data_IF_003204959801
#
_entry.id   IF_003204959801
#
_cell.length_a   1.000
_cell.length_b   1.000
_cell.length_c   1.000
_cell.angle_alpha   90.00
_cell.angle_beta   90.00
_cell.angle_gamma   90.00
#
_symmetry.space_group_name_H-M   'P 1'
#
loop_
_entity.id
_entity.type
_entity.pdbx_description
1 polymer ?
#
# COMPACT_ATOMS: atom_id res chain seq x y z
N UNK A 1 -50.81 52.11 40.09
CA UNK A 1 -50.00 51.84 39.13
C UNK A 1 -48.96 51.02 39.19
N UNK A 2 -48.82 49.76 39.23
CA UNK A 2 -48.00 49.11 37.78
C UNK A 2 -46.63 49.07 38.41
N UNK A 3 -46.37 47.38 38.19
CA UNK A 3 -46.13 46.50 37.42
C UNK A 3 -45.03 45.52 37.73
N UNK A 4 -45.51 44.29 37.85
CA UNK A 4 -44.82 42.89 37.78
C UNK A 4 -43.43 43.11 36.71
N UNK A 5 -42.45 42.38 37.40
CA UNK A 5 -41.13 41.85 35.98
C UNK A 5 -41.02 40.63 36.45
N UNK A 6 -41.65 39.46 35.77
CA UNK A 6 -41.20 38.11 36.28
C UNK A 6 -40.56 37.62 34.69
N UNK A 7 -39.87 36.69 34.49
CA UNK A 7 -39.22 36.18 33.45
C UNK A 7 -37.90 36.22 33.18
N UNK A 8 -36.75 35.26 33.00
CA UNK A 8 -37.19 33.77 32.53
C UNK A 8 -35.63 33.16 32.67
N UNK A 9 -35.32 31.85 33.66
CA UNK A 9 -34.09 31.22 33.16
C UNK A 9 -34.58 30.32 32.45
N UNK A 10 -33.98 30.33 31.20
CA UNK A 10 -33.95 29.21 30.38
C UNK A 10 -32.49 28.86 29.94
N UNK A 11 -32.78 26.99 30.42
CA UNK A 11 -31.54 26.36 30.11
C UNK A 11 -31.80 25.93 28.84
N UNK A 12 -30.91 26.16 28.15
CA UNK A 12 -30.84 25.27 27.15
C UNK A 12 -30.16 23.97 27.26
N UNK A 13 -30.89 23.22 27.59
CA UNK A 13 -29.98 21.39 27.19
C UNK A 13 -30.23 21.42 26.25
N UNK A 14 -29.11 21.63 25.57
CA UNK A 14 -28.65 20.85 24.21
C UNK A 14 -28.33 19.70 24.40
N UNK A 15 -29.62 19.09 23.91
CA UNK A 15 -29.42 17.28 23.47
C UNK A 15 -28.71 17.56 22.45
N UNK A 16 -26.90 17.50 22.95
CA UNK A 16 -26.22 16.77 21.87
C UNK A 16 -26.79 15.16 21.86
N UNK A 17 -27.74 15.12 20.56
CA UNK A 17 -28.21 13.74 20.31
C UNK A 17 -26.69 12.75 20.04
N UNK A 18 -26.02 12.14 21.41
CA UNK A 18 -25.12 11.36 21.11
C UNK A 18 -25.45 10.32 19.64
N UNK A 19 -24.75 10.79 18.67
CA UNK A 19 -25.03 9.90 17.25
C UNK A 19 -24.54 8.71 18.03
N UNK A 20 -25.35 7.55 17.80
CA UNK A 20 -25.02 5.92 18.09
C UNK A 20 -24.42 5.38 17.02
N UNK A 21 -23.10 5.24 17.10
CA UNK A 21 -21.99 5.30 16.04
C UNK A 21 -22.57 4.00 15.14
N UNK A 22 -22.57 4.50 14.01
CA UNK A 22 -22.85 3.50 12.82
C UNK A 22 -22.32 2.01 12.86
N UNK A 23 -21.52 1.84 13.56
CA UNK A 23 -20.21 0.39 13.87
C UNK A 23 -21.06 -0.53 14.70
N UNK A 24 -21.68 -1.44 14.32
CA UNK A 24 -21.79 -2.67 15.46
C UNK A 24 -20.79 -2.57 16.48
N UNK A 25 -20.85 -2.84 17.58
CA UNK A 25 -20.36 -2.90 18.91
C UNK A 25 -19.47 -4.09 18.48
N UNK A 26 -18.11 -3.42 18.43
CA UNK A 26 -16.79 -4.43 18.33
C UNK A 26 -16.73 -5.40 19.83
N UNK A 27 -16.56 -6.75 19.30
CA UNK A 27 -16.27 -7.96 20.08
C UNK A 27 -14.81 -8.43 19.80
N UNK A 28 -14.16 -8.07 20.94
CA UNK A 28 -13.11 -7.98 21.10
C UNK A 28 -12.57 -9.32 21.05
N UNK A 29 -13.50 -9.93 22.31
CA UNK A 29 -13.09 -11.62 22.23
C UNK A 29 -13.33 -12.97 20.99
N UNK A 30 -14.82 -12.10 20.64
CA UNK A 30 -14.53 -12.83 18.77
C UNK A 30 -13.49 -12.62 18.02
N UNK A 31 -12.75 -11.04 17.78
CA UNK A 31 -11.84 -10.85 17.20
C UNK A 31 -10.51 -11.44 17.39
N UNK A 32 -10.49 -11.35 19.32
CA UNK A 32 -9.25 -12.30 19.17
C UNK A 32 -9.45 -14.21 19.17
N UNK A 33 -10.72 -14.60 19.43
CA UNK A 33 -10.96 -16.25 18.49
C UNK A 33 -11.18 -16.28 17.10
N UNK A 34 -11.48 -15.29 16.39
CA UNK A 34 -10.82 -15.67 14.92
C UNK A 34 -9.48 -15.45 14.49
N UNK A 35 -8.83 -14.44 15.26
CA UNK A 35 -7.42 -14.25 15.02
C UNK A 35 -6.67 -15.55 15.26
N UNK A 36 -6.78 -16.17 16.80
CA UNK A 36 -5.93 -17.57 17.29
C UNK A 36 -6.25 -18.38 16.08
N UNK A 37 -7.52 -19.07 15.91
CA UNK A 37 -8.34 -19.97 14.65
C UNK A 37 -7.18 -19.85 13.64
N UNK A 38 -7.45 -18.81 12.74
CA UNK A 38 -6.92 -18.03 11.84
C UNK A 38 -5.08 -18.49 11.29
N UNK A 39 -4.45 -18.35 12.56
CA UNK A 39 -3.25 -18.25 12.49
C UNK A 39 -2.67 -19.67 13.02
N UNK A 40 -3.72 -20.37 13.91
CA UNK A 40 -2.98 -21.83 14.05
C UNK A 40 -3.29 -22.28 12.49
N UNK A 41 -4.67 -22.07 11.68
CA UNK A 41 -4.88 -22.75 10.99
C UNK A 41 -3.82 -22.85 9.47
N UNK A 42 -3.35 -21.25 9.25
CA UNK A 42 -2.11 -20.98 7.99
C UNK A 42 -0.77 -21.20 8.58
N UNK A 43 -0.60 -21.62 10.11
CA UNK A 43 0.69 -21.93 10.39
C UNK A 43 1.75 -20.29 10.60
N UNK A 44 1.02 -19.62 10.74
CA UNK A 44 1.34 -18.07 11.06
C UNK A 44 2.16 -18.14 12.46
N UNK A 45 3.28 -17.44 12.23
CA UNK A 45 4.06 -17.56 13.60
C UNK A 45 3.47 -16.05 14.55
N UNK A 46 3.47 -15.10 13.49
CA UNK A 46 2.71 -14.14 14.60
C UNK A 46 1.64 -13.23 14.03
N UNK A 47 0.94 -12.57 14.64
CA UNK A 47 -0.23 -11.51 13.81
C UNK A 47 -0.47 -10.94 15.14
N UNK A 48 -0.24 -9.27 14.56
CA UNK A 48 -0.77 -8.21 15.39
C UNK A 48 -2.50 -7.81 14.28
N UNK A 49 -3.27 -7.94 15.13
CA UNK A 49 -4.44 -6.98 14.43
C UNK A 49 -4.56 -5.01 15.27
N UNK A 50 -4.81 -4.37 14.92
CA UNK A 50 -5.09 -3.33 14.83
C UNK A 50 -6.51 -2.31 14.43
N UNK A 51 -7.52 -2.31 15.51
CA UNK A 51 -8.59 -1.68 14.74
C UNK A 51 -8.85 -0.69 15.65
N UNK A 52 -9.17 1.02 14.58
CA UNK A 52 -9.23 1.99 15.16
C UNK A 52 -10.07 2.78 14.89
N UNK A 53 -11.39 2.35 15.78
CA UNK A 53 -12.12 3.14 15.65
C UNK A 53 -12.99 4.57 16.29
N UNK A 54 -14.20 4.91 15.73
CA UNK A 54 -14.96 5.91 16.92
C UNK A 54 -15.19 5.17 18.34
N UNK A 55 -15.03 3.84 18.29
CA UNK A 55 -15.84 3.11 19.67
C UNK A 55 -14.44 2.84 20.53
N UNK A 56 -13.27 3.40 19.93
CA UNK A 56 -11.63 2.98 20.55
C UNK A 56 -11.04 2.19 19.58
N UNK A 57 -9.85 1.72 20.31
CA UNK A 57 -8.45 0.94 19.77
C UNK A 57 -8.70 -0.21 20.25
N UNK A 58 -8.77 -1.49 19.16
CA UNK A 58 -8.92 -2.49 19.82
C UNK A 58 -7.47 -3.21 19.51
N UNK A 59 -6.96 -3.65 19.69
CA UNK A 59 -5.52 -4.78 19.38
C UNK A 59 -5.72 -6.15 19.85
N UNK A 60 -5.38 -7.17 18.81
CA UNK A 60 -5.37 -8.54 19.13
C UNK A 60 -4.02 -9.04 18.80
N UNK A 61 -3.42 -10.01 19.34
CA UNK A 61 -2.09 -10.37 18.96
C UNK A 61 -1.95 -11.82 18.77
N UNK A 62 -1.30 -12.73 18.12
CA UNK A 62 -0.91 -13.98 18.10
C UNK A 62 0.67 -14.15 18.03
N UNK A 63 0.90 -15.18 18.92
CA UNK A 63 2.35 -15.79 18.14
C UNK A 63 3.34 -14.95 18.52
N UNK A 64 4.84 -15.07 17.74
CA UNK A 64 5.61 -14.54 18.46
C UNK A 64 6.30 -13.92 17.17
N UNK A 65 7.05 -12.55 17.55
CA UNK A 65 8.11 -12.00 16.25
C UNK A 65 9.00 -12.41 16.29
N UNK A 66 9.79 -13.56 16.94
CA UNK A 66 10.83 -14.42 16.83
C UNK A 66 10.63 -15.75 17.00
N UNK A 67 11.15 -16.92 15.90
CA UNK A 67 10.56 -18.46 16.23
C UNK A 67 11.59 -18.77 17.82
N UNK A 68 10.98 -19.74 18.39
CA UNK A 68 11.25 -20.16 20.02
C UNK A 68 11.53 -18.85 21.01
N UNK A 69 10.65 -17.40 20.49
CA UNK A 69 10.50 -16.82 21.64
C UNK A 69 9.20 -16.44 22.04
N UNK A 70 8.84 -15.74 23.19
CA UNK A 70 7.92 -15.65 23.24
C UNK A 70 7.13 -14.24 23.16
N UNK A 71 7.68 -13.06 22.60
CA UNK A 71 7.78 -12.23 22.81
C UNK A 71 6.19 -12.28 21.35
N UNK A 72 5.15 -11.78 21.87
CA UNK A 72 3.61 -11.34 20.89
C UNK A 72 4.25 -9.95 20.21
N UNK A 73 3.81 -9.79 19.15
CA UNK A 73 3.72 -8.79 18.20
C UNK A 73 2.45 -7.66 18.22
N UNK A 74 2.88 -6.28 18.94
CA UNK A 74 2.52 -5.20 19.22
C UNK A 74 2.20 -4.61 18.39
N UNK A 75 1.77 -3.18 18.37
CA UNK A 75 1.26 -2.35 17.39
C UNK A 75 2.25 -1.42 16.81
N UNK A 76 3.26 -1.49 18.18
CA UNK A 76 4.79 -1.18 17.67
C UNK A 76 5.36 -1.69 16.75
N UNK A 77 5.03 -2.90 17.02
CA UNK A 77 6.34 -4.27 15.74
C UNK A 77 6.45 -3.46 14.61
N UNK A 78 7.71 -3.68 14.23
CA UNK A 78 7.63 -3.08 12.80
C UNK A 78 7.75 -4.44 11.70
N UNK A 79 7.37 -4.36 10.53
CA UNK A 79 7.36 -5.85 9.75
C UNK A 79 7.46 -4.89 7.85
N UNK A 80 8.20 -5.88 7.58
CA UNK A 80 7.91 -5.45 5.52
C UNK A 80 6.87 -5.23 5.40
N UNK A 81 6.23 -4.14 4.87
CA UNK A 81 4.82 -4.07 4.67
C UNK A 81 4.37 -4.74 3.26
N UNK A 82 5.23 -5.36 2.17
CA UNK A 82 5.39 -5.83 1.26
C UNK A 82 4.44 -4.98 0.22
N UNK A 83 3.46 -5.30 -0.97
CA UNK A 83 2.72 -4.72 -1.63
C UNK A 83 2.01 -3.62 -1.09
N UNK A 84 1.85 -3.37 0.27
CA UNK A 84 1.15 -2.47 0.40
C UNK A 84 1.91 -0.99 0.22
N UNK A 85 3.37 -1.12 0.08
CA UNK A 85 4.11 0.07 -0.41
C UNK A 85 3.73 0.96 -1.97
N UNK A 86 3.11 -0.17 -2.23
CA UNK A 86 2.88 0.74 -3.76
C UNK A 86 1.38 1.42 -4.02
N UNK A 87 0.85 1.91 -2.29
CA UNK A 87 -0.01 3.11 -2.38
C UNK A 87 0.94 4.31 -2.16
N UNK A 88 2.06 4.06 -1.17
CA UNK A 88 2.95 5.20 -1.35
C UNK A 88 3.75 5.35 -2.29
N UNK A 89 3.84 4.83 -3.51
CA UNK A 89 4.82 5.08 -4.19
C UNK A 89 3.73 5.95 -5.23
N UNK A 90 2.35 5.17 -5.46
CA UNK A 90 1.44 5.90 -6.14
C UNK A 90 1.09 7.49 -5.58
N UNK A 91 1.03 7.96 -4.72
CA UNK A 91 0.71 8.62 -3.82
C UNK A 91 2.16 9.82 -4.25
N UNK A 92 3.45 9.44 -4.21
CA UNK A 92 4.77 9.87 -4.79
C UNK A 92 4.48 10.75 -6.26
N UNK A 93 4.08 9.87 -7.33
CA UNK A 93 3.28 9.81 -8.34
C UNK A 93 2.73 10.73 -8.56
N UNK A 94 1.68 10.70 -7.90
CA UNK A 94 0.65 11.62 -8.12
C UNK A 94 0.58 13.12 -7.63
N UNK A 95 1.73 13.51 -6.60
CA UNK A 95 2.16 14.55 -6.12
C UNK A 95 3.55 15.01 -7.12
N UNK A 96 4.41 14.19 -7.58
CA UNK A 96 5.05 14.49 -8.49
C UNK A 96 3.99 15.24 -9.68
N UNK A 97 3.20 14.48 -10.54
CA UNK A 97 2.28 14.74 -11.41
C UNK A 97 1.68 16.25 -11.51
N UNK A 98 1.04 16.50 -10.23
CA UNK A 98 0.90 18.09 -9.66
C UNK A 98 2.07 19.10 -9.45
N UNK A 99 3.32 18.82 -8.96
CA UNK A 99 4.52 19.62 -9.02
C UNK A 99 4.94 19.99 -10.21
N UNK A 100 4.09 20.91 -11.22
CA UNK A 100 4.39 21.83 -11.58
C UNK A 100 4.98 21.20 -13.33
N UNK A 101 4.32 20.09 -13.69
CA UNK A 101 4.68 19.15 -14.56
C UNK A 101 5.95 18.89 -14.68
N UNK A 102 6.47 18.34 -13.26
CA UNK A 102 7.23 17.17 -13.59
C UNK A 102 6.91 16.09 -14.49
N UNK A 103 5.94 15.45 -14.16
CA UNK A 103 5.69 14.46 -15.04
C UNK A 103 3.96 14.74 -15.46
N UNK A 104 3.66 13.90 -16.63
CA UNK A 104 2.19 13.91 -16.85
C UNK A 104 1.65 12.22 -16.75
N UNK A 105 0.89 12.00 -16.00
CA UNK A 105 0.07 10.74 -15.95
C UNK A 105 -0.37 10.04 -16.87
N UNK A 106 -0.68 10.68 -18.22
CA UNK A 106 -0.51 10.76 -19.59
C UNK A 106 0.54 10.44 -20.62
N UNK A 107 1.56 10.71 -19.92
CA UNK A 107 2.86 10.82 -20.51
C UNK A 107 3.38 8.99 -20.97
N UNK A 108 4.09 8.96 -22.09
CA UNK A 108 4.87 7.67 -22.51
C UNK A 108 5.65 7.50 -21.36
N UNK A 109 5.96 6.18 -20.85
CA UNK A 109 7.33 5.41 -19.95
C UNK A 109 8.65 6.71 -20.92
N UNK A 110 8.53 6.07 -22.15
CA UNK A 110 9.45 6.05 -22.80
C UNK A 110 10.70 7.83 -23.06
N UNK A 111 9.77 8.61 -21.80
CA UNK A 111 9.71 9.71 -21.98
C UNK A 111 11.00 9.92 -20.43
N UNK A 112 10.97 9.22 -20.04
CA UNK A 112 11.80 8.64 -18.33
C UNK A 112 12.13 8.34 -18.47
N UNK A 113 12.03 6.80 -19.53
CA UNK A 113 12.97 5.50 -19.20
C UNK A 113 12.89 4.97 -20.57
N UNK A 114 14.50 4.89 -21.55
CA UNK A 114 14.59 4.63 -22.54
C UNK A 114 14.47 2.75 -22.70
N UNK A 115 14.20 2.00 -23.91
CA UNK A 115 14.10 0.71 -23.82
C UNK A 115 13.24 0.18 -22.97
N UNK A 116 12.34 0.38 -22.46
CA UNK A 116 11.16 0.06 -22.32
C UNK A 116 10.05 -0.83 -23.10
N UNK A 117 10.23 -2.02 -23.17
CA UNK A 117 9.26 -2.83 -24.12
C UNK A 117 7.87 -1.98 -24.06
N UNK A 118 7.09 -1.44 -25.37
CA UNK A 118 6.24 -1.07 -25.33
C UNK A 118 6.01 0.46 -24.80
N UNK A 119 6.81 1.01 -24.46
CA UNK A 119 7.42 2.32 -23.54
C UNK A 119 6.84 3.54 -24.20
N UNK A 120 7.07 3.74 -25.09
CA UNK A 120 6.26 4.73 -26.13
C UNK A 120 5.10 4.34 -26.52
N UNK A 121 3.79 3.77 -25.88
CA UNK A 121 2.54 3.44 -25.98
C UNK A 121 2.46 3.44 -24.00
N UNK A 122 3.00 3.02 -23.26
CA UNK A 122 2.47 2.71 -22.14
C UNK A 122 2.31 3.95 -21.15
N UNK A 123 1.42 4.55 -20.77
CA UNK A 123 1.50 5.65 -20.23
C UNK A 123 2.44 5.37 -18.24
N UNK A 124 1.52 6.63 -17.61
CA UNK A 124 2.24 6.48 -16.28
C UNK A 124 0.87 5.60 -15.64
N UNK A 125 -0.82 6.57 -16.16
CA UNK A 125 -1.68 5.99 -15.66
C UNK A 125 -1.83 4.61 -16.00
N UNK A 126 -1.27 3.48 -16.56
CA UNK A 126 -1.23 2.32 -17.05
C UNK A 126 -0.73 1.76 -16.14
N UNK A 127 0.69 2.23 -15.68
CA UNK A 127 1.65 1.53 -15.06
C UNK A 127 0.63 1.49 -13.62
N UNK A 128 0.46 3.13 -13.47
CA UNK A 128 -0.15 2.87 -11.72
C UNK A 128 -1.74 1.87 -11.62
N UNK A 129 -2.06 1.50 -12.43
CA UNK A 129 -3.41 0.79 -12.83
C UNK A 129 -3.35 -0.47 -13.19
N UNK A 130 -1.91 -0.99 -13.62
CA UNK A 130 -1.55 -2.22 -13.32
C UNK A 130 -1.84 -2.58 -14.93
N UNK A 131 -1.96 -2.15 -16.46
CA UNK A 131 -2.56 -2.39 -17.08
C UNK A 131 -1.78 -2.61 -18.61
N UNK A 132 -0.34 -2.00 -18.20
CA UNK A 132 1.34 -1.67 -19.01
C UNK A 132 0.70 -3.08 -19.90
N UNK A 133 0.84 -4.09 -19.43
CA UNK A 133 1.00 -5.32 -20.00
C UNK A 133 2.72 -6.30 -19.66
N UNK A 134 3.14 -5.34 -19.46
CA UNK A 134 5.14 -5.79 -18.72
C UNK A 134 4.94 -6.97 -18.12
N UNK A 135 5.65 -8.23 -18.31
CA UNK A 135 5.81 -9.10 -17.68
C UNK A 135 6.55 -8.58 -16.17
N UNK A 136 5.53 -9.05 -15.59
CA UNK A 136 6.22 -8.98 -14.34
C UNK A 136 7.39 -10.45 -14.08
N UNK A 137 8.77 -9.53 -13.10
CA UNK A 137 9.73 -9.78 -12.84
C UNK A 137 9.86 -11.33 -11.77
N UNK A 138 8.97 -11.40 -11.12
CA UNK A 138 8.65 -12.12 -10.06
C UNK A 138 7.54 -13.62 -10.42
N UNK A 139 7.51 -13.75 -11.43
CA UNK A 139 7.19 -14.96 -12.42
C UNK A 139 8.55 -15.22 -12.99
N UNK A 140 9.41 -14.98 -12.99
CA UNK A 140 10.72 -15.42 -13.46
C UNK A 140 11.41 -16.75 -12.74
N UNK A 141 11.31 -17.40 -13.00
CA UNK A 141 11.86 -19.03 -11.79
C UNK A 141 13.36 -18.65 -11.60
N UNK A 142 14.34 -17.90 -12.24
CA UNK A 142 15.79 -17.86 -12.27
C UNK A 142 15.78 -16.49 -10.87
N UNK A 143 14.84 -15.97 -11.20
CA UNK A 143 14.33 -14.86 -10.15
C UNK A 143 14.26 -15.54 -8.47
N UNK A 144 13.20 -16.54 -8.57
CA UNK A 144 13.24 -17.15 -7.36
C UNK A 144 14.53 -18.12 -7.15
N UNK A 145 15.00 -18.75 -7.98
CA UNK A 145 15.79 -19.84 -7.32
C UNK A 145 17.30 -18.64 -7.06
N UNK A 146 17.38 -17.24 -7.46
CA UNK A 146 18.46 -16.63 -6.62
C UNK A 146 18.00 -16.37 -5.65
N UNK A 147 16.82 -15.81 -4.84
CA UNK A 147 16.00 -15.18 -3.92
C UNK A 147 15.97 -16.33 -3.10
N UNK A 148 16.03 -17.61 -3.41
CA UNK A 148 16.38 -19.14 -2.05
C UNK A 148 17.67 -19.42 -1.76
N UNK A 149 18.22 -18.87 -2.53
CA UNK A 149 20.10 -19.40 -2.75
C UNK A 149 20.56 -18.21 -1.86
N UNK A 150 20.19 -16.47 -1.98
CA UNK A 150 20.84 -15.21 -1.33
C UNK A 150 19.80 -14.52 -0.93
N UNK A 151 18.83 -15.05 0.02
CA UNK A 151 17.83 -14.59 0.52
C UNK A 151 18.12 -12.96 1.20
N UNK A 152 18.94 -12.93 1.49
CA UNK A 152 19.41 -11.57 1.52
C UNK A 152 20.18 -10.34 0.72
N UNK A 153 20.56 -10.80 -0.23
CA UNK A 153 20.66 -10.43 -2.15
C UNK A 153 19.42 -9.13 -1.91
N UNK A 154 20.40 -8.02 -2.20
CA UNK A 154 19.81 -6.50 -2.80
C UNK A 154 19.84 -6.54 -3.96
N UNK A 155 18.56 -6.38 -4.49
CA UNK A 155 17.85 -6.03 -5.88
C UNK A 155 17.46 -4.71 -6.00
N UNK A 156 18.41 -4.18 -7.23
CA UNK A 156 18.47 -2.50 -7.76
C UNK A 156 16.88 -2.55 -8.62
N UNK A 157 16.19 -1.67 -8.90
CA UNK A 157 15.18 -1.37 -9.87
C UNK A 157 15.85 -2.08 -11.25
N UNK A 158 17.09 -1.55 -11.34
CA UNK A 158 17.46 -1.87 -13.11
C UNK A 158 17.88 -3.20 -12.79
N UNK A 159 18.03 -3.95 -11.62
CA UNK A 159 18.20 -5.39 -12.22
C UNK A 159 17.24 -6.12 -12.71
N UNK A 160 15.94 -5.51 -11.76
CA UNK A 160 14.76 -6.70 -11.65
C UNK A 160 13.98 -5.90 -12.81
N UNK A 161 14.06 -4.95 -13.52
CA UNK A 161 13.57 -3.99 -14.85
C UNK A 161 14.26 -5.16 -16.23
N UNK A 162 15.49 -5.65 -15.71
CA UNK A 162 16.09 -6.26 -16.76
C UNK A 162 16.03 -7.34 -17.11
N UNK A 163 15.73 -8.13 -15.54
CA UNK A 163 14.84 -9.80 -15.82
C UNK A 163 13.42 -9.34 -16.48
N UNK A 164 12.31 -8.84 -16.09
CA UNK A 164 11.39 -8.40 -17.03
C UNK A 164 11.44 -8.16 -17.87
N UNK A 165 12.55 -7.66 -18.53
CA UNK A 165 12.31 -6.85 -20.16
C UNK A 165 12.87 -8.04 -21.13
N UNK A 166 13.47 -9.33 -20.59
CA UNK A 166 13.70 -10.11 -21.24
C UNK A 166 12.47 -10.87 -21.81
N UNK A 167 11.33 -10.98 -21.51
CA UNK A 167 10.12 -11.72 -21.32
C UNK A 167 9.63 -10.89 -22.63
N UNK A 168 8.17 -11.33 -23.47
CA UNK A 168 7.43 -10.58 -23.59
C UNK A 168 6.34 -10.02 -23.04
N UNK A 169 5.65 -8.77 -23.17
CA UNK A 169 4.45 -8.33 -22.73
C UNK A 169 3.39 -9.49 -22.88
N UNK A 170 2.62 -9.38 -21.65
CA UNK A 170 1.50 -10.15 -21.90
C UNK A 170 0.29 -9.73 -22.43
N UNK A 171 0.30 -8.47 -22.88
CA UNK A 171 -0.44 -7.90 -23.74
C UNK A 171 -0.12 -6.20 -24.01
N UNK A 172 -0.94 -6.08 -25.22
CA UNK A 172 -0.75 -4.78 -25.40
C UNK A 172 -0.99 -3.66 -24.50
N UNK A 173 -0.41 -2.45 -24.19
CA UNK A 173 -0.77 -1.52 -23.49
C UNK A 173 -2.29 -1.03 -23.08
N UNK A 174 -2.92 -0.79 -22.04
CA UNK A 174 -4.34 -0.64 -21.54
C UNK A 174 -5.38 -1.09 -22.28
N UNK A 175 -5.41 -2.45 -22.83
CA UNK A 175 -6.18 -3.77 -23.38
C UNK A 175 -6.51 -4.68 -22.20
N UNK A 176 -5.91 -5.39 -21.19
CA UNK A 176 -5.73 -5.98 -20.25
C UNK A 176 -5.43 -5.24 -18.54
N UNK A 177 -5.56 -6.52 -17.64
CA UNK A 177 -5.12 -5.71 -16.60
C UNK A 177 -4.37 -7.08 -16.20
N UNK A 178 -2.76 -6.90 -15.52
CA UNK A 178 -1.89 -8.24 -14.93
C UNK A 178 -1.56 -7.52 -13.92
N UNK A 179 -1.76 -7.83 -12.43
CA UNK A 179 -1.00 -7.35 -11.44
C UNK A 179 0.67 -7.56 -11.37
N UNK A 180 1.24 -6.49 -11.56
CA UNK A 180 2.92 -6.50 -11.70
C UNK A 180 3.88 -5.58 -11.13
N UNK A 181 4.41 -6.14 -10.24
CA UNK A 181 5.42 -5.73 -9.41
C UNK A 181 6.72 -4.77 -10.43
N UNK A 182 6.98 -5.52 -11.91
CA UNK A 182 7.62 -4.37 -12.88
C UNK A 182 7.00 -2.70 -13.06
N UNK A 183 5.75 -2.76 -13.26
CA UNK A 183 5.41 -1.53 -12.69
C UNK A 183 5.94 -0.36 -11.76
N UNK A 184 5.77 -1.28 -10.64
CA UNK A 184 5.76 0.10 -9.54
C UNK A 184 7.38 0.06 -9.29
N UNK A 185 8.10 -1.15 -9.79
CA UNK A 185 10.05 -1.10 -10.12
C UNK A 185 10.11 0.18 -10.77
N UNK A 186 8.93 -0.28 -11.68
CA UNK A 186 9.74 1.13 -13.12
C UNK A 186 9.05 2.37 -12.30
N UNK A 187 8.18 2.96 -12.04
CA UNK A 187 7.54 4.08 -11.27
C UNK A 187 8.49 4.37 -9.98
N UNK A 188 8.58 3.60 -9.67
CA UNK A 188 10.07 4.20 -8.70
C UNK A 188 11.40 4.69 -9.53
N UNK A 189 11.73 3.42 -10.44
CA UNK A 189 12.91 3.98 -11.00
C UNK A 189 13.14 5.63 -11.81
N UNK A 190 11.82 5.60 -12.53
CA UNK A 190 11.39 6.92 -12.90
C UNK A 190 11.49 8.09 -11.62
N UNK A 191 10.80 7.90 -11.02
CA UNK A 191 10.45 9.19 -9.35
C UNK A 191 12.04 9.63 -9.05
N UNK A 192 13.08 8.97 -8.79
CA UNK A 192 14.49 9.01 -8.24
C UNK A 192 15.18 9.59 -9.28
N UNK A 193 14.29 10.51 -10.61
CA UNK A 193 15.08 11.35 -10.94
C UNK A 193 15.76 10.78 -12.25
N UNK A 194 15.87 11.58 -13.58
CA UNK A 194 16.83 11.95 -14.41
C UNK A 194 18.36 11.26 -14.01
N UNK A 195 19.39 10.70 -14.43
CA UNK A 195 21.21 11.27 -14.15
C UNK A 195 20.64 12.89 -14.00
N UNK A 196 21.69 13.69 -13.03
CA UNK A 196 21.81 15.33 -13.13
C UNK A 196 22.67 15.46 -14.29
N UNK A 197 22.50 15.92 -15.19
CA UNK A 197 23.26 16.35 -16.12
C UNK A 197 24.13 17.73 -15.36
N UNK A 198 25.15 16.56 -14.74
CA UNK A 198 26.32 17.30 -14.06
C UNK A 198 26.54 18.94 -14.73
N UNK A 199 26.74 20.40 -14.13
CA UNK A 199 27.00 20.83 -15.17
C UNK A 199 28.80 21.10 -14.96
#
# INVERSE_FOLDING_TARGET
>A
MTGVALESLTALLSCQRQQESALKPIDKAALQTMVDTTAKELLIPGVVVVLRTPQGEFTVSYGTTLLGATSLPGADTHFRIASNTKTMTAAVIVLLAQDGGKLSLDDPVSKYVPDVPNGDKITITELLNMRSGLYTYDDDPDFWAVLEREPAKVWSPAEVLAIAFKHPPYFPPGTGYHYSNTNYALLRFLSNGRPRSNP
#
